data_IF_142076049576
#
_entry.id   IF_142076049576
#
_cell.length_a   1.000
_cell.length_b   1.000
_cell.length_c   1.000
_cell.angle_alpha   90.00
_cell.angle_beta   90.00
_cell.angle_gamma   90.00
#
_symmetry.space_group_name_H-M   'P 1'
#
loop_
_entity.id
_entity.type
_entity.pdbx_description
1 polymer ?
#
# COMPACT_ATOMS: atom_id res chain seq x y z
N UNK A 1 -11.11 -18.34 -5.26
CA UNK A 1 -10.12 -17.98 -4.63
C UNK A 1 -9.02 -17.37 -5.23
N UNK A 2 -8.40 -16.22 -5.65
CA UNK A 2 -7.74 -16.08 -6.19
C UNK A 2 -6.47 -15.43 -5.14
N UNK A 3 -5.08 -15.81 -4.91
CA UNK A 3 -3.99 -14.88 -4.24
C UNK A 3 -3.62 -14.18 -4.92
N UNK A 4 -3.37 -12.91 -4.94
CA UNK A 4 -2.28 -11.98 -5.96
C UNK A 4 -0.98 -12.57 -5.26
N UNK A 5 0.24 -12.69 -6.15
CA UNK A 5 1.47 -13.08 -5.67
C UNK A 5 1.96 -11.36 -6.41
N UNK A 6 2.82 -10.85 -5.31
CA UNK A 6 3.28 -9.59 -6.11
C UNK A 6 4.64 -10.08 -7.21
N UNK A 7 5.37 -11.10 -7.27
CA UNK A 7 6.24 -11.53 -8.26
C UNK A 7 5.14 -12.12 -9.82
N UNK A 8 3.80 -11.57 -9.80
CA UNK A 8 3.30 -11.65 -11.01
C UNK A 8 3.13 -10.26 -11.64
N UNK A 9 2.51 -9.30 -10.48
CA UNK A 9 2.64 -7.88 -11.03
C UNK A 9 4.18 -7.47 -11.43
N UNK A 10 4.97 -7.41 -10.88
CA UNK A 10 6.22 -6.63 -10.36
C UNK A 10 6.76 -6.93 -12.20
N UNK A 11 6.81 -7.76 -12.75
CA UNK A 11 7.37 -7.59 -14.43
C UNK A 11 6.28 -6.12 -14.89
N UNK A 12 5.16 -6.03 -14.66
CA UNK A 12 4.39 -5.19 -15.43
C UNK A 12 4.76 -3.40 -14.89
N UNK A 13 4.59 -3.60 -13.11
CA UNK A 13 5.20 -2.34 -12.86
C UNK A 13 6.46 -1.97 -13.49
N UNK A 14 7.41 -2.98 -13.41
CA UNK A 14 9.05 -2.45 -13.49
C UNK A 14 8.92 -2.00 -15.40
N UNK A 15 8.07 -2.46 -16.07
CA UNK A 15 7.78 -2.07 -17.47
C UNK A 15 7.07 -0.65 -17.54
N UNK A 16 6.22 -0.39 -17.35
CA UNK A 16 5.03 0.72 -16.94
C UNK A 16 4.84 1.38 -15.94
N UNK A 17 5.80 1.43 -14.84
CA UNK A 17 5.32 2.07 -13.66
C UNK A 17 5.77 3.63 -13.91
N UNK A 18 6.90 3.83 -14.69
CA UNK A 18 6.88 5.25 -14.90
C UNK A 18 5.69 6.30 -15.68
N UNK A 19 4.94 5.32 -16.38
CA UNK A 19 3.69 5.49 -17.17
C UNK A 19 1.90 5.74 -16.28
N UNK A 20 2.64 5.16 -14.92
CA UNK A 20 1.35 4.30 -14.03
C UNK A 20 1.01 5.66 -13.37
N UNK A 21 -0.35 6.17 -13.45
CA UNK A 21 -0.58 7.31 -12.24
C UNK A 21 -1.75 6.45 -11.47
N UNK A 22 -2.55 5.53 -11.41
CA UNK A 22 -3.46 4.42 -11.04
C UNK A 22 -2.76 3.09 -10.59
N UNK A 23 -3.06 2.47 -9.53
CA UNK A 23 -2.81 1.39 -9.27
C UNK A 23 -4.07 1.11 -8.68
N UNK A 24 -4.43 -0.35 -8.70
CA UNK A 24 -5.42 -1.09 -7.69
C UNK A 24 -5.04 -2.49 -7.80
N UNK A 25 -4.60 -2.82 -6.58
CA UNK A 25 -4.36 -4.08 -6.37
C UNK A 25 -5.67 -4.76 -5.04
N UNK A 26 -6.40 -5.30 -5.35
CA UNK A 26 -7.80 -4.87 -4.18
C UNK A 26 -7.88 -6.91 -4.35
N UNK A 27 -7.40 -8.08 -3.37
CA UNK A 27 -7.91 -8.77 -2.94
C UNK A 27 -9.06 -8.96 -2.17
N UNK A 28 -10.28 -9.85 -2.50
CA UNK A 28 -11.37 -9.97 -1.11
C UNK A 28 -11.47 -10.67 -0.06
N UNK A 29 -10.43 -11.95 -0.16
CA UNK A 29 -10.41 -12.98 1.11
C UNK A 29 -8.56 -13.54 1.44
N UNK A 30 -8.11 -13.01 0.49
CA UNK A 30 -6.43 -13.21 1.02
C UNK A 30 -5.46 -12.01 0.98
N UNK A 31 -4.84 -12.35 1.58
CA UNK A 31 -3.56 -11.04 1.58
C UNK A 31 -2.17 -10.70 0.31
N UNK A 32 -1.88 -10.01 0.11
CA UNK A 32 -1.14 -10.16 -1.34
C UNK A 32 -0.03 -10.61 -1.06
N UNK A 33 0.39 -11.94 -0.93
CA UNK A 33 1.48 -12.17 -1.25
C UNK A 33 2.75 -11.63 -1.65
N UNK A 34 3.77 -12.11 -1.03
CA UNK A 34 5.45 -11.26 -1.14
C UNK A 34 5.02 -9.17 -1.13
N UNK A 35 4.24 -8.85 -0.03
CA UNK A 35 4.28 -7.01 -0.39
C UNK A 35 5.43 -7.01 -0.06
N UNK A 36 6.26 -6.81 0.58
CA UNK A 36 7.77 -6.67 0.73
C UNK A 36 8.08 -6.16 -0.52
N UNK A 37 8.19 -7.33 -1.47
CA UNK A 37 8.75 -7.11 -2.83
C UNK A 37 7.84 -5.76 -4.20
N UNK A 38 6.18 -6.20 -3.38
CA UNK A 38 5.18 -5.50 -4.14
C UNK A 38 5.74 -3.65 -3.78
N UNK A 39 5.40 -3.49 -2.61
CA UNK A 39 6.25 -2.39 -1.82
C UNK A 39 7.67 -1.75 -2.32
N UNK A 40 8.37 -2.48 -2.37
CA UNK A 40 9.85 -2.05 -3.33
C UNK A 40 9.82 -1.62 -4.70
N UNK A 41 9.23 -2.08 -5.41
CA UNK A 41 8.78 -2.26 -6.75
C UNK A 41 7.74 -0.86 -6.96
N UNK A 42 6.54 -0.97 -6.22
CA UNK A 42 6.31 0.67 -6.32
C UNK A 42 7.00 1.86 -6.14
N UNK A 43 7.81 1.89 -5.17
CA UNK A 43 8.63 2.70 -4.41
C UNK A 43 9.54 3.02 -5.80
N UNK A 44 10.23 2.15 -6.29
CA UNK A 44 11.67 2.46 -6.98
C UNK A 44 11.27 2.38 -8.34
N UNK A 45 9.62 1.87 -9.19
CA UNK A 45 9.68 1.98 -10.37
C UNK A 45 8.26 2.86 -10.82
N UNK A 46 7.24 3.07 -9.71
CA UNK A 46 5.94 3.98 -10.21
C UNK A 46 6.04 5.16 -9.48
N UNK A 47 6.94 6.22 -9.95
CA UNK A 47 7.52 7.58 -9.09
C UNK A 47 6.00 8.14 -9.43
N UNK A 48 4.84 8.24 -10.70
CA UNK A 48 4.09 9.20 -11.30
C UNK A 48 2.77 8.41 -10.46
N UNK A 49 1.88 7.91 -9.35
CA UNK A 49 0.83 7.35 -8.66
C UNK A 49 0.61 8.41 -8.23
N UNK A 50 -0.77 8.84 -8.92
CA UNK A 50 -1.70 9.61 -8.03
C UNK A 50 -2.92 9.44 -7.46
N UNK A 51 -3.18 7.59 -7.63
CA UNK A 51 -4.45 6.80 -7.17
C UNK A 51 -3.69 5.55 -6.60
N UNK A 52 -3.47 5.12 -5.21
CA UNK A 52 -3.04 4.21 -4.72
C UNK A 52 -4.13 3.15 -4.09
N UNK A 53 -4.71 1.95 -4.52
CA UNK A 53 -5.57 1.59 -3.66
C UNK A 53 -5.12 0.21 -3.40
N UNK A 54 -4.98 -0.27 -2.32
CA UNK A 54 -4.73 -1.33 -1.90
C UNK A 54 -5.14 -2.19 -1.04
N UNK A 55 -5.22 -2.94 -0.88
CA UNK A 55 -5.96 -4.34 0.10
C UNK A 55 -5.30 -5.06 0.95
N UNK A 56 -5.49 -5.42 2.21
CA UNK A 56 -4.79 -6.51 3.21
C UNK A 56 -3.21 -6.19 2.90
N UNK A 57 -2.47 -5.08 2.80
CA UNK A 57 -1.27 -4.66 3.43
C UNK A 57 -1.06 -4.10 4.74
N UNK A 58 0.28 -4.72 5.22
CA UNK A 58 0.44 -4.45 6.84
C UNK A 58 0.66 -2.87 6.85
N UNK A 59 0.81 -2.26 7.83
CA UNK A 59 1.24 -1.00 8.00
C UNK A 59 2.51 -0.47 8.84
N UNK A 60 3.54 -1.75 8.15
CA UNK A 60 4.94 -1.52 8.47
C UNK A 60 5.64 -0.05 7.99
N UNK A 61 6.87 0.24 8.39
CA UNK A 61 7.66 1.05 7.74
C UNK A 61 8.15 1.28 6.92
N UNK A 62 8.01 -0.01 5.95
CA UNK A 62 7.99 -0.17 4.33
C UNK A 62 7.21 0.94 3.92
N UNK A 63 5.72 -0.01 4.06
CA UNK A 63 4.74 0.96 3.56
C UNK A 63 4.88 2.36 3.90
N UNK A 64 4.80 2.70 4.96
CA UNK A 64 5.21 4.45 4.80
C UNK A 64 6.37 5.22 3.96
N UNK A 65 7.46 4.31 4.28
CA UNK A 65 8.13 4.91 3.28
C UNK A 65 7.94 4.84 1.67
N UNK A 66 7.21 4.02 1.30
CA UNK A 66 6.54 3.95 -0.27
C UNK A 66 5.41 5.35 -0.37
N UNK A 67 4.94 5.21 0.74
CA UNK A 67 3.57 6.36 0.70
C UNK A 67 5.00 7.95 0.63
N UNK A 68 5.47 8.15 1.46
CA UNK A 68 6.33 9.10 1.31
C UNK A 68 7.56 9.46 0.07
N UNK A 69 7.26 8.22 -0.65
CA UNK A 69 8.07 8.59 -2.02
C UNK A 69 7.74 9.05 -2.77
N UNK A 70 5.72 8.74 -2.72
CA UNK A 70 5.46 9.00 -3.96
C UNK A 70 4.47 10.41 -3.79
N UNK A 71 5.32 11.03 -4.05
CA UNK A 71 5.29 12.61 -4.03
C UNK A 71 3.70 13.50 -4.84
N UNK A 72 3.49 12.39 -6.15
CA UNK A 72 2.24 12.60 -6.83
C UNK A 72 0.80 12.38 -6.36
N UNK A 73 0.85 11.42 -4.95
CA UNK A 73 -0.10 10.94 -4.25
C UNK A 73 -1.01 11.95 -4.23
N UNK A 74 -2.59 11.33 -4.94
CA UNK A 74 -3.75 12.47 -4.61
C UNK A 74 -4.40 11.57 -3.51
N UNK A 75 -4.54 10.20 -3.73
CA UNK A 75 -5.64 9.54 -3.31
C UNK A 75 -5.19 7.95 -2.88
N UNK A 76 -5.36 7.97 -1.84
CA UNK A 76 -4.98 6.74 -0.44
C UNK A 76 -6.48 6.28 -0.43
N UNK A 77 -6.20 4.44 -0.65
CA UNK A 77 -7.94 4.03 -0.45
C UNK A 77 -6.96 2.22 0.22
N UNK A 78 -7.62 2.08 0.88
CA UNK A 78 -6.77 0.95 2.17
C UNK A 78 -8.04 0.21 2.28
N UNK A 79 -7.98 -1.06 2.37
CA UNK A 79 -9.30 -2.04 2.51
C UNK A 79 -8.08 -2.88 3.05
N UNK A 80 -8.85 -3.67 4.14
CA UNK A 80 -8.15 -4.70 5.40
C UNK A 80 -9.06 -6.12 5.18
N UNK A 81 -8.47 -7.42 5.43
CA UNK A 81 -9.03 -8.36 5.19
C UNK A 81 -9.24 -8.43 7.21
N UNK A 82 -10.49 -8.02 7.63
CA UNK A 82 -10.89 -8.23 8.81
C UNK A 82 -11.12 -9.80 8.67
N UNK A 83 -10.51 -10.55 8.94
CA UNK A 83 -10.98 -12.10 10.40
C UNK A 83 -10.62 -12.00 11.54
N UNK A 84 -9.58 -11.06 12.05
CA UNK A 84 -9.13 -11.31 13.34
C UNK A 84 -9.12 -10.56 14.14
N UNK A 85 -9.85 -9.16 14.41
CA UNK A 85 -10.31 -8.23 15.32
C UNK A 85 -11.62 -8.17 15.34
N UNK A 86 -12.34 -8.87 16.23
CA UNK A 86 -14.01 -8.73 16.58
C UNK A 86 -13.96 -6.87 17.12
N UNK A 87 -12.88 -6.64 17.84
CA UNK A 87 -12.83 -5.63 18.52
C UNK A 87 -12.01 -3.93 17.56
N UNK A 88 -12.63 -3.22 17.25
CA UNK A 88 -12.23 -1.82 17.37
C UNK A 88 -11.37 -1.22 15.36
N UNK A 89 -11.97 -1.54 14.46
CA UNK A 89 -11.00 -0.48 13.37
C UNK A 89 -10.81 0.90 13.76
N UNK A 90 -11.19 1.31 14.45
CA UNK A 90 -10.42 2.80 15.86
C UNK A 90 -9.02 2.14 15.85
N UNK A 91 -8.78 0.81 15.93
CA UNK A 91 -7.08 1.16 16.39
C UNK A 91 -6.32 0.76 15.29
N UNK A 92 -6.74 0.75 14.22
CA UNK A 92 -6.00 0.84 12.55
C UNK A 92 -5.73 2.39 12.56
N UNK A 93 -7.25 2.92 12.55
CA UNK A 93 -7.32 4.54 12.63
C UNK A 93 -6.41 4.53 12.96
N UNK A 94 -6.43 4.80 14.86
CA UNK A 94 -5.34 5.15 15.68
C UNK A 94 -3.61 4.90 15.46
N UNK A 95 -3.81 3.65 15.10
CA UNK A 95 -2.13 3.58 14.74
C UNK A 95 -1.92 4.01 13.21
N UNK A 96 -2.29 4.12 12.06
CA UNK A 96 -1.86 4.96 10.91
C UNK A 96 -1.73 6.21 11.19
N UNK A 97 -3.06 6.98 12.26
CA UNK A 97 -3.01 8.58 12.46
C UNK A 97 -1.61 8.85 13.56
N UNK A 98 -1.13 7.52 14.29
CA UNK A 98 0.00 7.50 14.87
C UNK A 98 0.94 7.70 13.97
N UNK A 99 1.08 7.08 13.05
CA UNK A 99 2.53 7.00 12.77
C UNK A 99 2.20 8.59 11.34
N UNK A 100 1.23 8.95 10.87
CA UNK A 100 1.05 10.32 10.15
C UNK A 100 1.79 11.36 10.99
N UNK A 101 1.21 11.64 12.27
CA UNK A 101 1.22 12.44 13.18
C UNK A 101 2.51 12.89 13.64
N UNK A 102 3.30 11.47 14.14
CA UNK A 102 5.09 11.47 14.62
C UNK A 102 5.57 12.48 13.32
N UNK A 103 5.26 12.03 11.82
CA UNK A 103 5.78 13.36 10.73
C UNK A 103 5.91 14.26 10.98
N UNK A 104 4.94 14.79 10.97
CA UNK A 104 4.26 16.01 11.56
C UNK A 104 5.28 17.02 12.89
N UNK A 105 5.75 15.80 13.72
CA UNK A 105 6.09 16.75 14.80
C UNK A 105 7.27 16.62 14.68
N UNK A 106 8.12 15.95 13.93
CA UNK A 106 9.33 16.26 13.52
C UNK A 106 9.84 17.06 12.45
N UNK A 107 8.85 17.93 12.19
CA UNK A 107 9.85 18.65 10.36
C UNK A 107 9.17 20.12 11.35
#
# INVERSE_FOLDING_TARGET
MYSIYASDIVQLLTKSGTLLQRLKLVSTDEPIWEESLLLETIKSFCPNITYLNLSNIEFSTQFFEVIDNLQKLQFLTLRDIFEILEDEPEILVIQFAKNIAVDIAVS
#
